data_IF_852203912573
#
_entry.id   IF_852203912573
#
_cell.length_a   1.000
_cell.length_b   1.000
_cell.length_c   1.000
_cell.angle_alpha   90.00
_cell.angle_beta   90.00
_cell.angle_gamma   90.00
#
_symmetry.space_group_name_H-M   'P 1'
#
loop_
_entity.id
_entity.type
_entity.pdbx_description
1 polymer ?
#
# COMPACT_ATOMS: atom_id res chain seq x y z
N UNK A 1 26.14 -1.39 5.39
CA UNK A 1 25.97 0.35 5.79
C UNK A 1 25.15 1.32 6.23
N UNK A 2 23.80 0.71 6.51
CA UNK A 2 22.70 1.01 6.96
C UNK A 2 22.96 1.35 8.50
N UNK A 3 23.47 0.27 9.05
CA UNK A 3 23.67 0.17 10.65
C UNK A 3 24.60 1.60 11.06
N UNK A 4 25.94 1.38 10.07
CA UNK A 4 26.43 3.02 10.42
C UNK A 4 26.03 4.34 10.26
N UNK A 5 24.86 4.15 9.21
CA UNK A 5 24.22 5.37 9.39
C UNK A 5 23.18 5.85 10.36
N UNK A 6 22.61 4.28 11.32
CA UNK A 6 21.71 4.87 11.91
C UNK A 6 22.30 5.51 13.71
N UNK A 7 23.55 4.72 13.64
CA UNK A 7 24.60 4.79 14.88
C UNK A 7 25.27 6.02 14.78
N UNK A 8 25.14 6.94 13.42
CA UNK A 8 26.21 8.42 13.53
C UNK A 8 25.50 9.61 14.17
N UNK A 9 26.29 9.77 15.07
CA UNK A 9 26.22 11.06 16.12
C UNK A 9 24.78 12.00 15.41
N UNK A 10 25.14 12.23 14.18
CA UNK A 10 24.33 13.51 13.84
C UNK A 10 22.53 12.92 12.97
N UNK A 11 22.67 11.55 13.46
CA UNK A 11 21.87 10.83 12.84
C UNK A 11 20.83 10.15 13.96
N UNK A 12 21.30 9.92 14.70
CA UNK A 12 20.70 9.73 16.32
C UNK A 12 19.13 9.68 16.14
N UNK A 13 18.41 8.96 16.36
CA UNK A 13 17.03 8.75 16.39
C UNK A 13 16.55 9.02 17.45
N UNK A 14 15.27 10.00 18.29
CA UNK A 14 15.13 9.89 19.58
C UNK A 14 14.33 8.84 19.94
N UNK A 15 14.46 8.21 20.82
CA UNK A 15 13.58 6.96 21.48
C UNK A 15 12.12 6.93 21.03
N UNK A 16 11.79 7.50 21.50
CA UNK A 16 10.11 8.45 21.10
C UNK A 16 9.89 8.43 19.96
N UNK A 17 10.27 8.52 18.33
CA UNK A 17 10.41 7.76 16.94
C UNK A 17 10.30 6.52 17.09
N UNK A 18 10.81 6.03 18.03
CA UNK A 18 11.00 4.05 17.66
C UNK A 18 9.61 3.88 17.72
N UNK A 19 9.24 4.37 19.01
CA UNK A 19 7.33 4.03 19.33
C UNK A 19 6.33 5.04 18.51
N UNK A 20 7.11 5.47 17.45
CA UNK A 20 5.77 6.16 16.37
C UNK A 20 5.49 5.65 15.08
N UNK A 21 4.34 4.99 15.19
CA UNK A 21 3.54 4.47 13.98
C UNK A 21 4.09 4.71 12.74
N UNK A 22 4.02 6.35 12.75
CA UNK A 22 4.14 7.54 11.56
C UNK A 22 5.74 7.48 11.22
N UNK A 23 6.29 7.38 12.17
CA UNK A 23 7.62 7.98 11.64
C UNK A 23 8.34 6.90 10.91
N UNK A 24 8.19 5.84 10.86
CA UNK A 24 8.93 5.01 9.62
C UNK A 24 8.20 5.36 8.25
N UNK A 25 7.58 5.95 7.78
CA UNK A 25 7.12 6.11 6.85
C UNK A 25 7.17 7.67 6.57
N UNK A 26 7.92 8.51 7.17
CA UNK A 26 8.91 9.49 6.85
C UNK A 26 9.76 9.68 6.64
N UNK A 27 10.51 8.00 6.91
CA UNK A 27 12.03 7.63 6.77
C UNK A 27 12.13 7.69 4.91
N UNK A 28 11.79 7.68 4.27
CA UNK A 28 11.35 8.35 3.06
C UNK A 28 11.84 9.49 2.14
N UNK A 29 10.83 10.40 2.98
CA UNK A 29 11.38 12.20 2.93
C UNK A 29 12.25 12.32 4.04
N UNK A 30 12.63 11.83 4.95
CA UNK A 30 14.02 12.33 5.34
C UNK A 30 15.45 11.90 4.46
N UNK A 31 15.34 10.56 4.40
CA UNK A 31 16.37 10.24 3.41
C UNK A 31 16.77 11.20 2.15
N UNK A 32 15.17 11.21 1.29
CA UNK A 32 15.41 12.35 0.25
C UNK A 32 15.77 13.60 0.61
N UNK A 33 15.50 14.01 1.67
CA UNK A 33 15.99 15.85 2.12
C UNK A 33 17.14 15.57 2.68
N UNK A 34 17.41 14.73 3.55
CA UNK A 34 18.91 14.80 4.03
C UNK A 34 20.42 14.67 2.98
N UNK A 35 19.35 14.30 1.60
CA UNK A 35 20.68 13.74 0.43
C UNK A 35 20.56 15.00 -0.47
N UNK A 36 21.99 15.41 -0.72
CA UNK A 36 22.50 16.72 -1.35
C UNK A 36 22.58 15.96 -2.84
N UNK A 37 22.33 14.71 -2.93
CA UNK A 37 22.22 13.73 -4.17
C UNK A 37 20.84 13.44 -4.52
N UNK A 38 20.71 13.03 -5.42
CA UNK A 38 19.77 12.04 -5.72
C UNK A 38 19.75 10.85 -5.18
N UNK A 39 19.24 10.16 -4.43
CA UNK A 39 19.27 8.88 -3.77
C UNK A 39 19.82 7.32 -4.80
N UNK A 40 19.42 8.02 -6.01
CA UNK A 40 20.05 6.97 -7.02
C UNK A 40 20.98 7.25 -7.48
N UNK A 41 21.59 8.33 -7.14
CA UNK A 41 23.30 8.67 -7.25
C UNK A 41 23.92 8.00 -5.84
N UNK A 42 23.76 8.07 -4.99
CA UNK A 42 23.78 7.65 -3.52
C UNK A 42 23.80 6.22 -3.95
N UNK A 43 23.37 5.43 -4.06
CA UNK A 43 23.65 3.75 -4.24
C UNK A 43 23.99 3.20 -5.45
N UNK A 44 24.87 3.80 -6.23
CA UNK A 44 25.71 3.46 -6.88
C UNK A 44 26.89 2.62 -6.83
N UNK A 45 26.66 1.62 -6.58
CA UNK A 45 27.87 0.33 -6.42
C UNK A 45 28.28 -0.11 -8.13
N UNK A 46 29.59 -0.22 -8.49
CA UNK A 46 30.14 -0.50 -9.76
C UNK A 46 28.98 -1.84 -10.38
N UNK A 47 28.77 -2.69 -9.49
CA UNK A 47 27.41 -3.74 -10.26
C UNK A 47 25.96 -3.08 -10.78
N UNK A 48 25.63 -1.93 -9.56
CA UNK A 48 24.49 -1.34 -9.95
C UNK A 48 24.54 -0.63 -11.33
N UNK A 49 25.99 -0.06 -11.63
CA UNK A 49 26.39 0.85 -12.75
C UNK A 49 26.73 -0.09 -13.82
N UNK A 50 27.08 -1.42 -13.99
CA UNK A 50 26.89 -2.10 -14.96
C UNK A 50 25.66 -2.65 -15.56
N UNK A 51 24.62 -2.97 -14.18
CA UNK A 51 23.51 -3.26 -14.54
C UNK A 51 22.52 -1.94 -15.23
N UNK A 52 23.13 -1.03 -15.06
CA UNK A 52 22.16 0.21 -15.41
C UNK A 52 22.53 0.64 -17.21
N UNK A 53 24.08 0.32 -16.83
CA UNK A 53 24.22 0.48 -18.71
C UNK A 53 23.64 -0.37 -19.54
N UNK A 54 24.01 -2.06 -19.30
CA UNK A 54 22.71 -2.75 -20.07
C UNK A 54 21.75 -2.76 -20.47
N UNK A 55 21.25 -2.11 -18.82
CA UNK A 55 19.61 -1.90 -19.08
C UNK A 55 19.26 -1.10 -20.38
N UNK A 56 19.79 0.18 -20.07
CA UNK A 56 19.71 1.41 -20.67
C UNK A 56 19.95 1.15 -22.56
N UNK A 57 20.96 0.69 -22.23
CA UNK A 57 21.48 -0.07 -23.86
C UNK A 57 20.83 -1.00 -24.69
N UNK A 58 19.82 -1.37 -24.00
CA UNK A 58 19.13 -2.63 -24.50
C UNK A 58 17.46 -2.85 -24.92
N UNK A 59 17.16 -1.33 -23.75
CA UNK A 59 15.72 -1.21 -23.37
C UNK A 59 15.16 0.46 -23.69
N UNK A 60 14.90 0.52 -24.37
CA UNK A 60 13.99 2.27 -24.71
C UNK A 60 13.35 2.76 -23.61
N UNK A 61 13.23 3.47 -22.94
CA UNK A 61 12.75 4.46 -21.93
C UNK A 61 13.15 3.70 -20.34
N UNK A 62 13.68 2.98 -20.63
CA UNK A 62 14.03 2.19 -18.99
C UNK A 62 14.66 3.04 -17.77
N UNK A 63 15.09 4.35 -18.08
CA UNK A 63 15.81 4.86 -17.67
C UNK A 63 15.10 5.73 -15.28
N UNK A 64 13.67 6.00 -16.37
CA UNK A 64 12.74 6.76 -15.29
C UNK A 64 11.82 5.20 -14.60
N UNK A 65 12.23 4.20 -15.01
CA UNK A 65 12.17 2.80 -14.27
C UNK A 65 13.31 2.43 -13.60
N UNK A 66 14.31 2.22 -13.81
CA UNK A 66 15.42 1.94 -12.75
C UNK A 66 15.96 2.96 -11.84
N UNK A 67 15.49 4.65 -11.78
CA UNK A 67 15.96 5.08 -10.97
C UNK A 67 14.86 4.88 -9.73
N UNK A 68 13.46 4.49 -9.71
CA UNK A 68 12.73 4.44 -8.88
C UNK A 68 12.78 2.85 -8.29
N UNK A 69 13.20 1.97 -9.41
CA UNK A 69 13.81 0.85 -8.36
C UNK A 69 14.30 0.88 -7.28
N UNK A 70 15.52 1.47 -7.63
CA UNK A 70 16.59 1.87 -7.01
C UNK A 70 16.16 2.52 -5.77
N UNK A 71 15.31 3.35 -5.64
CA UNK A 71 14.83 4.41 -4.80
C UNK A 71 14.08 3.69 -3.65
N UNK A 72 13.31 2.38 -4.55
CA UNK A 72 12.16 1.63 -3.97
C UNK A 72 13.15 0.74 -3.12
N UNK A 73 14.26 0.30 -3.45
CA UNK A 73 14.76 -0.93 -2.75
C UNK A 73 15.85 0.07 -1.34
N UNK A 74 16.09 0.78 -1.58
CA UNK A 74 17.02 1.79 -0.64
C UNK A 74 15.62 2.43 0.41
N UNK A 75 14.56 3.12 -0.01
CA UNK A 75 13.48 3.07 0.87
C UNK A 75 12.72 1.89 1.72
N UNK A 76 12.90 0.81 1.20
CA UNK A 76 12.24 -0.43 1.49
C UNK A 76 13.53 -1.30 2.80
N UNK A 77 14.71 -0.87 2.34
CA UNK A 77 16.09 -1.26 3.26
C UNK A 77 16.11 -0.23 4.51
N UNK A 78 15.93 0.71 3.89
CA UNK A 78 15.71 1.90 5.19
C UNK A 78 14.61 1.60 6.24
N UNK A 79 13.48 1.32 5.68
CA UNK A 79 12.20 0.62 6.50
C UNK A 79 12.51 -0.49 7.48
N UNK A 80 13.29 -1.59 7.06
CA UNK A 80 13.59 -3.15 7.51
C UNK A 80 14.89 -2.42 8.57
N UNK A 81 15.69 -1.34 8.18
CA UNK A 81 16.74 -1.47 9.04
C UNK A 81 16.21 -0.68 10.47
N UNK A 82 15.23 0.22 10.08
CA UNK A 82 14.78 1.01 11.21
C UNK A 82 14.15 0.28 11.95
N UNK A 83 12.97 -1.16 11.56
CA UNK A 83 12.20 -1.58 12.34
C UNK A 83 13.23 -2.66 13.05
N UNK A 84 14.52 -3.38 12.71
CA UNK A 84 15.41 -4.12 13.37
C UNK A 84 15.79 -3.36 14.31
N UNK A 85 16.65 -2.20 14.29
CA UNK A 85 16.97 -1.52 15.34
C UNK A 85 15.84 -0.97 16.35
N UNK A 86 14.56 -1.28 16.00
CA UNK A 86 13.80 -0.97 17.31
C UNK A 86 13.26 -1.79 17.75
N UNK A 87 13.13 -3.60 17.00
CA UNK A 87 13.42 -4.44 17.48
C UNK A 87 14.53 -4.99 18.49
N UNK A 88 15.72 -5.13 18.09
CA UNK A 88 16.72 -4.83 18.94
C UNK A 88 16.91 -3.82 19.96
N UNK A 89 16.63 -3.17 20.69
CA UNK A 89 15.94 -2.18 21.58
C UNK A 89 14.86 -2.56 22.20
N UNK A 90 13.97 -3.26 21.93
CA UNK A 90 12.83 -4.02 22.91
C UNK A 90 11.76 -2.60 22.83
N UNK A 91 11.48 -1.82 21.76
CA UNK A 91 10.70 -0.46 22.13
C UNK A 91 9.45 -1.42 21.38
N UNK A 92 9.09 -1.17 22.04
CA UNK A 92 6.99 -1.81 21.13
C UNK A 92 6.56 -0.32 20.60
N UNK A 93 5.67 -0.47 19.12
CA UNK A 93 5.07 0.45 18.43
C UNK A 93 3.88 0.67 19.26
N UNK A 94 3.47 2.20 19.66
CA UNK A 94 2.09 2.54 20.15
C UNK A 94 1.33 1.35 19.41
N UNK A 95 0.51 1.00 20.39
CA UNK A 95 -0.99 0.25 19.53
C UNK A 95 -1.74 1.81 18.91
N UNK A 96 -2.19 1.59 17.77
CA UNK A 96 -3.22 2.31 16.87
C UNK A 96 -4.74 1.75 17.01
N UNK A 97 -5.76 2.15 16.46
CA UNK A 97 -6.62 1.44 16.06
C UNK A 97 -6.77 0.82 14.23
N UNK A 98 -7.09 -0.44 14.32
CA UNK A 98 -7.74 -0.83 13.12
C UNK A 98 -8.98 -1.12 12.72
N UNK A 99 -9.08 -1.13 11.52
CA UNK A 99 -10.47 -1.47 10.66
C UNK A 99 -10.86 -2.40 11.40
N UNK A 100 -12.32 -2.67 11.13
CA UNK A 100 -12.94 -4.11 11.29
C UNK A 100 -12.59 -5.67 10.55
N UNK A 101 -12.62 -5.17 9.19
CA UNK A 101 -12.65 -5.96 8.11
C UNK A 101 -11.25 -6.29 8.10
N UNK A 102 -10.42 -5.30 7.18
CA UNK A 102 -9.30 -5.59 6.97
C UNK A 102 -7.84 -5.45 7.62
N UNK A 103 -8.66 -5.11 8.89
CA UNK A 103 -7.23 -5.18 10.45
C UNK A 103 -6.36 -4.00 10.23
N UNK A 104 -6.25 -3.65 8.95
CA UNK A 104 -5.19 -1.84 8.56
C UNK A 104 -5.42 -0.86 9.91
N UNK A 105 -4.38 -0.25 9.93
CA UNK A 105 -4.37 0.95 10.66
C UNK A 105 -5.01 2.15 10.15
N UNK A 106 -6.13 2.70 10.98
CA UNK A 106 -6.79 3.70 10.60
C UNK A 106 -5.57 5.09 10.66
N UNK A 107 -4.75 5.35 11.70
CA UNK A 107 -3.77 6.49 12.35
C UNK A 107 -2.71 6.42 11.10
N UNK A 108 -2.27 5.84 10.06
CA UNK A 108 -1.31 6.03 9.48
C UNK A 108 -1.46 5.46 8.15
N UNK A 109 -0.56 5.03 7.51
CA UNK A 109 0.07 4.82 6.17
C UNK A 109 0.43 3.19 6.28
N UNK A 110 -0.01 2.67 5.51
CA UNK A 110 0.51 0.71 5.37
C UNK A 110 0.61 0.79 4.22
N UNK A 111 1.92 0.38 3.72
CA UNK A 111 2.23 -0.77 2.44
C UNK A 111 1.27 -1.58 1.85
N UNK A 112 0.95 -1.32 0.42
CA UNK A 112 0.55 -2.28 -0.65
C UNK A 112 1.26 -3.17 -1.19
N UNK A 113 2.47 -2.33 -1.78
CA UNK A 113 3.74 -2.94 -2.65
C UNK A 113 4.63 -1.95 -1.54
N UNK A 114 6.21 -1.74 -2.73
CA UNK A 114 7.34 -0.89 -1.91
C UNK A 114 6.80 0.01 -2.65
N UNK A 115 5.83 0.73 -3.71
CA UNK A 115 5.79 1.44 -4.62
C UNK A 115 4.70 2.48 -3.82
N UNK A 116 3.82 1.72 -3.13
CA UNK A 116 2.04 2.33 -2.85
C UNK A 116 1.61 1.86 -1.54
N UNK A 117 1.47 3.08 -0.92
CA UNK A 117 0.73 3.26 0.71
C UNK A 117 -0.66 3.10 0.45
N UNK A 118 -1.32 2.82 1.07
CA UNK A 118 -2.59 2.74 1.62
C UNK A 118 -2.92 3.63 2.85
N UNK A 119 -4.08 4.84 2.57
CA UNK A 119 -4.42 5.40 3.77
C UNK A 119 -5.99 4.77 4.25
N UNK A 120 -6.31 4.58 5.37
CA UNK A 120 -7.61 4.37 5.74
C UNK A 120 -8.40 6.06 5.52
N UNK A 121 -9.42 6.48 5.03
CA UNK A 121 -10.13 7.43 5.01
C UNK A 121 -11.52 7.34 5.53
N UNK A 122 -12.32 6.50 5.27
CA UNK A 122 -13.46 5.91 6.12
C UNK A 122 -13.44 4.51 6.81
N UNK A 123 -13.65 4.46 7.66
CA UNK A 123 -13.94 2.97 8.42
C UNK A 123 -15.47 2.88 9.23
N UNK A 124 -15.98 2.21 8.93
CA UNK A 124 -17.35 1.54 9.33
C UNK A 124 -17.73 -0.40 9.36
N UNK A 125 -18.80 -0.37 9.65
CA UNK A 125 -18.90 -2.38 10.27
C UNK A 125 -18.96 -2.96 9.19
N UNK A 126 -19.42 -2.04 7.90
CA UNK A 126 -19.71 -3.12 6.64
C UNK A 126 -19.19 -2.22 5.41
N UNK A 127 -18.21 -1.01 5.64
CA UNK A 127 -17.96 -0.60 4.45
C UNK A 127 -16.40 0.32 5.46
N UNK A 128 -15.20 0.11 3.91
CA UNK A 128 -13.81 0.73 4.38
C UNK A 128 -13.50 1.37 2.90
N UNK A 129 -13.27 2.53 3.11
CA UNK A 129 -12.46 3.21 2.05
C UNK A 129 -10.97 3.39 2.23
N UNK A 130 -10.43 3.21 1.16
CA UNK A 130 -8.86 3.39 1.59
C UNK A 130 -8.29 4.86 0.05
N UNK A 131 -7.53 5.13 0.28
CA UNK A 131 -6.61 6.49 -0.71
C UNK A 131 -5.45 5.03 -1.07
N UNK A 132 -5.48 5.18 -2.14
CA UNK A 132 -3.88 4.53 -2.81
C UNK A 132 -2.77 5.53 -2.63
N UNK A 133 -1.64 6.09 -2.47
CA UNK A 133 -0.72 6.79 -2.84
C UNK A 133 0.54 6.23 -3.63
N UNK A 134 1.13 6.75 -4.41
CA UNK A 134 2.09 6.45 -4.94
C UNK A 134 3.25 7.17 -3.85
N UNK A 135 4.42 6.32 -3.25
CA UNK A 135 5.20 6.45 -2.57
C UNK A 135 6.65 7.24 -3.51
N UNK A 136 6.29 8.63 -4.09
CA UNK A 136 6.72 8.85 -4.91
C UNK A 136 7.34 10.60 -4.49
N UNK A 137 8.62 10.57 -4.13
CA UNK A 137 8.76 12.13 -3.99
C UNK A 137 8.18 13.18 -5.12
N UNK A 138 7.21 13.98 -4.15
CA UNK A 138 7.14 15.04 -5.28
C UNK A 138 7.46 16.20 -4.63
N UNK A 139 8.45 16.79 -4.13
CA UNK A 139 8.70 18.04 -3.26
C UNK A 139 7.93 18.06 -2.11
N UNK A 140 8.20 19.29 -1.23
CA UNK A 140 7.48 19.41 0.01
C UNK A 140 5.99 20.19 -0.71
N UNK A 141 5.89 20.67 -1.62
CA UNK A 141 4.84 20.91 -2.04
C UNK A 141 3.49 20.00 -2.72
N UNK A 142 3.71 18.64 -2.68
CA UNK A 142 3.13 17.56 -3.12
C UNK A 142 3.69 16.13 -2.99
N UNK A 143 3.85 15.81 -1.22
CA UNK A 143 3.96 14.59 -1.05
C UNK A 143 3.64 13.28 -1.55
N UNK A 144 2.83 13.17 -1.60
CA UNK A 144 1.03 12.31 -1.97
C UNK A 144 0.65 12.26 -3.32
N UNK A 145 1.25 11.31 -4.22
CA UNK A 145 0.31 11.16 -6.03
C UNK A 145 -0.87 10.53 -5.74
N UNK A 146 -1.81 10.76 -5.28
CA UNK A 146 -3.19 9.59 -5.14
C UNK A 146 -3.53 8.88 -6.01
N UNK A 147 -3.54 7.98 -6.44
CA UNK A 147 -3.86 7.00 -7.53
C UNK A 147 -5.50 6.09 -7.58
N UNK A 148 -5.49 6.24 -6.52
CA UNK A 148 -6.66 5.25 -6.42
C UNK A 148 -7.68 5.43 -5.22
N UNK A 149 -8.93 5.01 -5.25
CA UNK A 149 -9.91 5.00 -4.11
C UNK A 149 -10.41 3.44 -4.22
N UNK A 150 -10.18 2.86 -3.09
CA UNK A 150 -10.65 0.82 -3.13
C UNK A 150 -11.65 1.83 -2.21
N UNK A 151 -13.00 1.27 -2.39
CA UNK A 151 -14.14 1.05 -1.25
C UNK A 151 -14.32 -0.43 -0.99
N UNK A 152 -14.05 -1.09 -0.44
CA UNK A 152 -14.33 -2.36 0.30
C UNK A 152 -16.03 -2.32 1.02
N UNK A 153 -17.14 -3.15 0.37
CA UNK A 153 -17.99 -3.26 0.98
C UNK A 153 -18.48 -4.68 1.34
N UNK A 154 -18.48 -4.82 2.85
CA UNK A 154 -18.92 -6.30 3.22
C UNK A 154 -20.50 -6.15 3.46
N UNK A 155 -20.93 -7.61 2.61
CA UNK A 155 -22.38 -7.97 3.13
C UNK A 155 -22.40 -9.15 3.84
N UNK A 156 -22.84 -9.17 4.73
CA UNK A 156 -23.12 -10.81 5.41
C UNK A 156 -23.75 -11.16 5.11
N UNK A 157 -24.66 -12.58 4.96
CA UNK A 157 -24.88 -13.84 5.14
C UNK A 157 -26.72 -13.00 5.33
N UNK A 158 -27.05 -12.31 6.64
CA UNK A 158 -27.86 -12.38 7.22
C UNK A 158 -28.44 -10.87 6.18
N UNK A 159 -27.55 -10.37 5.82
CA UNK A 159 -28.17 -8.85 5.23
C UNK A 159 -28.40 -9.25 3.75
N UNK A 160 -27.81 -10.33 3.12
CA UNK A 160 -28.32 -10.66 1.70
C UNK A 160 -29.61 -11.28 1.97
N UNK A 161 -29.45 -12.58 3.22
CA UNK A 161 -30.57 -13.19 3.13
C UNK A 161 -31.80 -12.23 3.71
N UNK A 162 -31.87 -11.07 4.32
CA UNK A 162 -33.04 -10.10 4.64
C UNK A 162 -33.56 -9.98 3.29
N UNK A 163 -32.36 -8.96 2.38
CA UNK A 163 -32.82 -8.67 1.10
C UNK A 163 -33.45 -9.23 0.43
N UNK A 164 -33.29 -10.79 0.45
CA UNK A 164 -33.51 -11.19 -0.60
C UNK A 164 -35.33 -11.83 -0.19
N UNK A 165 -35.60 -11.79 1.11
CA UNK A 165 -36.70 -11.36 1.75
C UNK A 165 -37.67 -10.67 1.62
N UNK A 166 -37.02 -9.42 1.70
CA UNK A 166 -37.47 -8.46 1.67
C UNK A 166 -37.67 -7.80 0.02
N UNK A 167 -37.74 -8.45 -0.96
CA UNK A 167 -37.98 -8.37 -2.26
C UNK A 167 -36.86 -8.10 -3.18
N UNK A 168 -35.71 -7.25 -2.91
CA UNK A 168 -34.70 -6.49 -3.23
C UNK A 168 -34.06 -7.08 -5.00
N UNK A 169 -34.52 -6.14 -5.83
CA UNK A 169 -34.66 -6.99 -7.09
C UNK A 169 -33.01 -7.50 -7.61
N UNK A 170 -32.43 -6.70 -6.77
CA UNK A 170 -30.63 -7.59 -7.39
C UNK A 170 -29.94 -8.10 -6.66
N UNK A 171 -30.69 -8.23 -5.14
CA UNK A 171 -29.93 -9.62 -4.43
C UNK A 171 -31.29 -11.10 -5.00
N UNK A 172 -32.42 -10.63 -5.67
CA UNK A 172 -33.34 -11.93 -6.18
C UNK A 172 -32.88 -12.42 -7.55
N UNK A 173 -31.85 -11.32 -7.94
CA UNK A 173 -31.59 -11.77 -9.20
C UNK A 173 -29.99 -12.27 -9.15
N UNK A 174 -29.11 -12.09 -8.15
CA UNK A 174 -27.97 -12.19 -7.51
C UNK A 174 -27.83 -13.66 -7.61
N UNK A 175 -29.01 -14.33 -6.66
CA UNK A 175 -28.96 -15.39 -6.14
C UNK A 175 -30.00 -16.52 -6.30
N UNK A 176 -30.39 -16.28 -7.44
CA UNK A 176 -31.57 -17.50 -8.33
C UNK A 176 -31.35 -18.36 -8.48
N UNK A 177 -32.42 -19.51 -7.83
CA UNK A 177 -31.63 -20.83 -7.26
C UNK A 177 -31.00 -21.16 -6.63
N UNK A 178 -30.17 -20.26 -5.86
CA UNK A 178 -29.37 -20.51 -4.74
C UNK A 178 -30.33 -20.80 -3.51
N UNK A 179 -30.54 -21.82 -2.57
CA UNK A 179 -31.10 -21.86 -1.40
C UNK A 179 -30.65 -20.91 -0.57
N UNK A 180 -31.50 -20.32 0.86
CA UNK A 180 -31.17 -19.19 1.61
C UNK A 180 -29.70 -19.80 2.21
N UNK A 181 -29.67 -20.84 2.72
CA UNK A 181 -28.87 -21.56 3.37
C UNK A 181 -27.37 -21.59 3.22
N UNK A 182 -27.40 -21.47 1.75
CA UNK A 182 -26.08 -21.66 1.14
C UNK A 182 -25.66 -20.70 0.85
N UNK A 183 -26.06 -19.31 0.90
CA UNK A 183 -25.44 -17.70 0.95
C UNK A 183 -24.46 -17.53 2.16
N UNK A 184 -23.63 -17.19 1.86
CA UNK A 184 -22.04 -16.94 2.25
C UNK A 184 -22.29 -15.43 2.50
N UNK A 185 -20.66 -14.69 3.44
CA UNK A 185 -20.71 -13.38 3.48
C UNK A 185 -19.64 -12.91 1.90
N UNK A 186 -20.61 -11.74 1.82
CA UNK A 186 -20.03 -11.16 0.05
C UNK A 186 -19.04 -10.19 0.43
N UNK A 187 -17.82 -9.84 -0.17
CA UNK A 187 -16.97 -8.62 -0.43
C UNK A 187 -17.40 -8.11 -1.61
N UNK A 188 -17.22 -6.98 -1.86
CA UNK A 188 -17.47 -6.31 -3.15
C UNK A 188 -16.10 -5.34 -2.92
N UNK A 189 -15.38 -5.36 -3.72
CA UNK A 189 -13.77 -4.18 -3.97
C UNK A 189 -13.80 -3.73 -4.92
N UNK A 190 -14.61 -2.26 -4.99
CA UNK A 190 -14.37 -1.10 -5.89
C UNK A 190 -13.24 -0.25 -6.28
N UNK A 191 -13.16 -0.38 -7.21
CA UNK A 191 -12.14 0.72 -7.50
C UNK A 191 -11.95 1.85 -8.47
N UNK A 192 -11.55 2.89 -8.10
CA UNK A 192 -11.77 4.34 -8.71
C UNK A 192 -9.90 4.57 -8.99
N UNK A 193 -9.81 4.09 -9.95
CA UNK A 193 -8.30 5.15 -10.75
C UNK A 193 -8.82 6.39 -10.86
N UNK A 194 -7.49 7.22 -10.21
CA UNK A 194 -7.41 8.60 -10.56
C UNK A 194 -6.77 8.64 -11.87
N UNK A 195 -7.51 9.56 -12.81
CA UNK A 195 -7.32 9.68 -14.04
C UNK A 195 -6.01 10.86 -14.48
N UNK A 196 -6.13 11.54 -13.35
CA UNK A 196 -5.72 13.28 -13.22
C UNK A 196 -3.81 13.05 -12.99
N UNK A 197 -3.09 13.88 -13.44
CA UNK A 197 -2.00 13.93 -13.65
C UNK A 197 -1.15 14.35 -12.80
N UNK A 198 -0.55 13.16 -12.03
CA UNK A 198 0.76 14.02 -10.84
C UNK A 198 1.75 12.71 -10.59
N UNK A 199 1.54 11.78 -11.22
CA UNK A 199 2.69 9.84 -11.04
C UNK A 199 3.60 10.50 -11.58
N UNK A 200 5.07 10.41 -11.04
CA UNK A 200 6.45 10.44 -12.33
C UNK A 200 6.22 9.86 -13.56
N UNK A 201 5.23 8.87 -13.39
CA UNK A 201 5.07 8.15 -14.75
C UNK A 201 4.04 7.75 -15.08
N UNK A 202 3.62 7.11 -16.30
CA UNK A 202 2.51 6.53 -16.88
C UNK A 202 2.22 5.16 -16.02
N UNK A 203 1.09 4.45 -15.24
CA UNK A 203 0.94 3.35 -14.53
C UNK A 203 0.45 2.93 -15.99
N UNK A 204 1.25 1.57 -16.00
CA UNK A 204 0.93 0.49 -16.95
C UNK A 204 -0.44 -0.78 -16.64
N UNK A 205 -0.79 -1.40 -17.34
CA UNK A 205 -1.88 -1.89 -16.94
C UNK A 205 -1.30 -3.41 -16.16
N UNK A 206 -0.40 -3.88 -16.14
CA UNK A 206 0.75 -4.98 -15.44
C UNK A 206 0.97 -4.51 -14.08
N UNK A 207 1.20 -3.37 -13.74
CA UNK A 207 1.09 -2.89 -12.93
C UNK A 207 -0.20 -2.52 -11.99
N UNK A 208 -1.25 -2.07 -12.60
CA UNK A 208 -2.39 -1.97 -12.02
C UNK A 208 -2.78 -3.41 -11.12
N UNK A 209 -3.04 -4.54 -12.42
CA UNK A 209 -3.15 -5.96 -12.05
C UNK A 209 -2.42 -6.27 -10.95
N UNK A 210 -0.82 -6.40 -10.70
CA UNK A 210 -0.32 -6.12 -9.50
C UNK A 210 -0.51 -5.45 -8.23
N UNK A 211 -1.30 -4.39 -8.11
CA UNK A 211 -1.42 -3.66 -6.76
C UNK A 211 -2.77 -4.35 -6.30
N UNK A 212 -3.79 -4.47 -7.83
CA UNK A 212 -5.12 -5.00 -7.27
C UNK A 212 -4.45 -6.66 -6.52
N UNK A 213 -4.02 -7.47 -7.33
CA UNK A 213 -3.75 -8.68 -6.54
C UNK A 213 -3.25 -8.53 -5.39
N UNK A 214 -2.05 -7.83 -4.86
CA UNK A 214 -1.81 -7.79 -3.86
C UNK A 214 -3.02 -6.68 -2.82
N UNK A 215 -3.72 -6.20 -2.27
CA UNK A 215 -4.93 -5.56 -2.25
C UNK A 215 -5.57 -6.83 -2.15
N UNK A 216 -6.17 -7.62 -2.92
CA UNK A 216 -7.30 -8.85 -2.70
C UNK A 216 -6.27 -9.97 -1.91
N UNK A 217 -4.98 -9.97 -1.89
CA UNK A 217 -4.24 -10.67 -1.20
C UNK A 217 -3.99 -10.46 0.42
N UNK A 218 -4.11 -9.25 0.59
CA UNK A 218 -4.32 -9.06 1.90
C UNK A 218 -5.48 -8.70 2.56
N UNK A 219 -6.84 -8.15 1.95
CA UNK A 219 -7.95 -8.20 2.04
C UNK A 219 -8.54 -10.02 2.85
N UNK A 220 -8.23 -10.38 1.60
CA UNK A 220 -8.28 -12.43 2.18
C UNK A 220 -7.65 -12.90 3.37
N UNK A 221 -6.57 -12.62 3.21
CA UNK A 221 -5.74 -13.15 5.00
C UNK A 221 -6.90 -12.53 5.79
N UNK A 222 -7.41 -11.19 6.04
CA UNK A 222 -7.28 -10.40 7.15
C UNK A 222 -9.12 -10.75 7.08
N UNK A 223 -10.13 -10.73 6.19
CA UNK A 223 -10.94 -10.78 6.23
C UNK A 223 -11.85 -12.14 6.40
N UNK A 224 -11.09 -13.14 6.16
CA UNK A 224 -11.52 -14.49 6.06
C UNK A 224 -12.56 -14.69 5.13
N UNK A 225 -12.46 -14.04 4.37
CA UNK A 225 -13.85 -14.49 3.12
C UNK A 225 -13.37 -15.08 2.07
N UNK A 226 -14.01 -16.31 1.61
CA UNK A 226 -13.56 -17.16 0.69
C UNK A 226 -13.23 -16.03 -1.12
N UNK A 227 -12.14 -16.40 -1.58
CA UNK A 227 -11.61 -15.94 -2.89
C UNK A 227 -13.13 -15.57 -3.78
N UNK A 228 -13.99 -16.77 -4.20
CA UNK A 228 -14.77 -16.79 -4.84
C UNK A 228 -15.92 -16.15 -4.35
N UNK A 229 -15.92 -15.53 -3.36
CA UNK A 229 -17.17 -14.64 -2.59
C UNK A 229 -16.48 -13.06 -2.84
N UNK A 230 -15.54 -12.93 -3.09
CA UNK A 230 -14.91 -11.65 -3.42
C UNK A 230 -15.35 -10.42 -5.11
N UNK A 231 -15.60 -9.74 -4.86
CA UNK A 231 -16.06 -9.58 -6.56
C UNK A 231 -15.47 -8.02 -6.67
N UNK A 232 -14.22 -7.83 -7.48
CA UNK A 232 -13.65 -6.67 -8.03
C UNK A 232 -15.03 -6.05 -9.42
N UNK A 233 -14.74 -4.60 -8.94
CA UNK A 233 -15.31 -4.03 -9.73
C UNK A 233 -14.11 -2.91 -9.84
N UNK A 234 -13.77 -2.77 -11.26
CA UNK A 234 -12.92 -1.33 -11.67
C UNK A 234 -13.78 -0.85 -12.32
N UNK A 235 -13.81 0.89 -11.92
CA UNK A 235 -14.78 2.24 -12.77
C UNK A 235 -13.91 3.11 -12.91
#
# INVERSE_FOLDING_TARGET
CTRTFINHPETQIPENLYTDPNFIKDIPFALANASEYELYEIIRTDETQEFSVFAIRTYEGIRPLLEQVFCEVAFTGAEYAFEHERLEKGLELKKGNSTSLTKVPVDRLFAITPSVNGVVVHAEEHCEIWNLNWNSKVTIDNPVVELAEVTFIHQTKDMIQKNIEDGVLYYSIVYLGTPLHEIQDRLEIRIKLNSDFGTPRPMEQVEIEYILNEIIGKVHLEAQIPIENMNLIQR
#
